data_IF_841915658501
#
_entry.id   IF_841915658501
#
_cell.length_a   1.000
_cell.length_b   1.000
_cell.length_c   1.000
_cell.angle_alpha   90.00
_cell.angle_beta   90.00
_cell.angle_gamma   90.00
#
_symmetry.space_group_name_H-M   'P 1'
#
loop_
_entity.id
_entity.type
_entity.pdbx_description
1 polymer ?
#
# COMPACT_ATOMS: atom_id res chain seq x y z
N UNK A 1 -1.86 6.83 15.92
CA UNK A 1 -1.13 5.78 15.31
C UNK A 1 -0.45 6.06 14.00
N UNK A 2 1.42 6.04 14.09
CA UNK A 2 1.73 6.79 12.82
C UNK A 2 2.35 5.82 11.72
N UNK A 3 1.68 5.58 10.83
CA UNK A 3 1.08 5.26 9.39
C UNK A 3 2.29 5.56 8.38
N UNK A 4 3.43 4.54 8.20
CA UNK A 4 4.29 5.28 7.15
C UNK A 4 4.65 4.88 6.11
N UNK A 5 3.92 3.72 6.09
CA UNK A 5 3.99 2.81 4.30
C UNK A 5 2.32 2.71 4.32
N UNK A 6 1.96 3.18 2.88
CA UNK A 6 0.44 2.14 2.28
C UNK A 6 0.90 1.19 1.61
N UNK A 7 0.16 0.03 1.53
CA UNK A 7 0.55 -0.92 0.51
C UNK A 7 -1.30 -1.18 -0.11
N UNK A 8 -0.98 -0.64 -1.81
CA UNK A 8 -1.86 -0.32 -1.86
C UNK A 8 -1.71 -1.90 -3.32
N UNK A 9 -3.10 -2.80 -2.98
CA UNK A 9 -2.81 -4.24 -3.19
C UNK A 9 -1.95 -5.17 -2.42
N UNK A 10 -2.51 -6.39 -1.71
CA UNK A 10 -1.79 -7.51 -1.11
C UNK A 10 -2.30 -9.14 -1.80
N UNK A 11 -2.26 -8.69 -3.41
CA UNK A 11 -1.79 -10.06 -4.02
C UNK A 11 -0.52 -10.91 -3.26
N UNK A 12 -0.30 -11.89 -4.18
CA UNK A 12 1.33 -12.64 -4.43
C UNK A 12 2.75 -11.89 -3.71
N UNK A 13 2.65 -10.78 -5.13
CA UNK A 13 3.66 -9.91 -4.53
C UNK A 13 3.73 -8.98 -3.54
N UNK A 14 2.76 -8.41 -3.30
CA UNK A 14 2.30 -7.53 -2.19
C UNK A 14 2.74 -7.84 -1.01
N UNK A 15 2.23 -9.19 -0.57
CA UNK A 15 2.34 -9.85 0.42
C UNK A 15 3.51 -10.69 0.82
N UNK A 16 4.17 -11.02 0.07
CA UNK A 16 5.89 -11.45 -0.51
C UNK A 16 6.95 -10.41 0.06
N UNK A 17 6.17 -8.92 -0.48
CA UNK A 17 7.49 -8.31 0.05
C UNK A 17 6.77 -7.79 1.68
N UNK A 18 5.68 -7.41 1.61
CA UNK A 18 5.36 -6.91 3.24
C UNK A 18 5.81 -7.77 4.31
N UNK A 19 5.74 -9.09 3.69
CA UNK A 19 6.31 -10.27 4.62
C UNK A 19 7.97 -10.19 4.99
N UNK A 20 8.79 -9.61 3.87
CA UNK A 20 10.09 -9.81 3.42
C UNK A 20 10.37 -8.71 4.72
N UNK A 21 9.59 -7.48 4.59
CA UNK A 21 9.62 -6.23 5.34
C UNK A 21 9.65 -6.24 6.48
N UNK A 22 8.70 -6.69 6.99
CA UNK A 22 8.37 -7.21 8.51
C UNK A 22 9.26 -7.93 8.84
N UNK A 23 10.02 -9.30 8.42
CA UNK A 23 10.71 -10.39 8.79
C UNK A 23 12.12 -9.56 9.18
N UNK A 24 12.58 -8.81 8.27
CA UNK A 24 13.58 -8.00 8.38
C UNK A 24 13.77 -7.20 9.58
N UNK A 25 12.96 -6.94 10.40
CA UNK A 25 12.68 -5.95 11.60
C UNK A 25 12.80 -4.50 11.03
N UNK A 26 12.70 -3.86 9.91
CA UNK A 26 13.31 -2.73 9.44
C UNK A 26 12.10 -2.05 9.80
N UNK A 27 10.60 -2.82 9.68
CA UNK A 27 9.53 -2.07 9.14
C UNK A 27 8.51 -2.49 10.68
N UNK A 28 7.55 -2.34 11.29
CA UNK A 28 6.88 -2.76 12.50
C UNK A 28 5.88 -2.79 11.78
N UNK A 29 5.05 -3.80 12.05
CA UNK A 29 3.84 -3.65 11.40
C UNK A 29 2.48 -3.00 11.28
N UNK A 30 2.58 -2.25 12.83
CA UNK A 30 1.87 -1.06 13.21
C UNK A 30 2.15 0.34 12.98
N UNK A 31 2.75 0.38 11.66
CA UNK A 31 3.67 1.40 10.57
C UNK A 31 2.70 1.19 8.97
N UNK A 32 2.35 0.30 8.84
CA UNK A 32 1.89 -0.03 7.43
C UNK A 32 0.23 -0.32 7.94
N UNK A 33 -0.29 -0.07 6.69
CA UNK A 33 -2.13 0.02 6.49
C UNK A 33 -1.72 -0.78 4.90
N UNK A 34 -2.23 -1.47 4.82
CA UNK A 34 -2.59 -2.43 3.73
C UNK A 34 -3.82 -2.09 3.17
N UNK A 35 -4.60 -1.79 1.57
CA UNK A 35 -5.11 -1.64 0.97
C UNK A 35 -5.75 -2.77 -0.09
N UNK A 36 -6.65 -3.50 0.25
CA UNK A 36 -6.69 -4.60 -1.04
C UNK A 36 -8.26 -5.36 -0.59
N UNK A 37 -9.26 -5.13 -1.58
CA UNK A 37 -10.26 -5.53 -2.01
C UNK A 37 -10.73 -7.10 -1.51
N UNK A 38 -9.85 -7.95 -1.45
CA UNK A 38 -10.24 -8.85 -1.16
C UNK A 38 -10.11 -9.61 -0.03
N UNK A 39 -11.14 -10.12 0.66
CA UNK A 39 -10.92 -10.12 2.15
C UNK A 39 -9.93 -11.50 2.82
N UNK A 40 -10.15 -12.44 2.29
CA UNK A 40 -8.95 -13.06 2.53
C UNK A 40 -7.20 -13.40 2.42
N UNK A 41 -7.05 -12.29 1.52
CA UNK A 41 -5.86 -11.59 1.27
C UNK A 41 -5.62 -10.30 2.30
N UNK A 42 -6.77 -9.25 2.55
CA UNK A 42 -6.96 -8.66 3.96
C UNK A 42 -6.05 -9.49 5.01
N UNK A 43 -7.06 -10.72 5.44
CA UNK A 43 -6.89 -11.20 6.52
C UNK A 43 -5.74 -11.67 6.70
N UNK A 44 -4.36 -12.40 5.72
CA UNK A 44 -3.28 -13.12 5.61
C UNK A 44 -2.45 -11.65 6.18
N UNK A 45 -2.71 -10.54 5.83
CA UNK A 45 -2.05 -8.77 6.11
C UNK A 45 -2.36 -8.42 7.39
N UNK A 46 -3.59 -9.16 8.42
CA UNK A 46 -4.15 -8.63 9.33
C UNK A 46 -3.14 -9.83 10.34
N UNK A 47 -2.96 -10.89 10.07
CA UNK A 47 -2.14 -11.89 10.42
C UNK A 47 -0.86 -12.13 10.80
N UNK A 48 0.22 -10.76 9.89
CA UNK A 48 0.69 -10.23 10.43
C UNK A 48 1.32 -9.26 11.26
N UNK A 49 -0.28 -8.90 11.77
CA UNK A 49 0.01 -7.34 12.78
C UNK A 49 -0.25 -6.29 12.46
N UNK A 50 -0.50 -6.26 10.98
CA UNK A 50 -0.58 -5.02 10.36
C UNK A 50 -2.34 -4.54 10.23
N UNK A 51 -2.41 -3.00 9.72
CA UNK A 51 -3.61 -2.41 9.38
C UNK A 51 -4.47 -2.97 8.17
N UNK A 52 -5.53 -3.44 8.31
CA UNK A 52 -5.73 -3.35 6.55
C UNK A 52 -7.52 -2.75 6.32
N UNK A 53 -7.26 -2.33 4.64
CA UNK A 53 -8.82 -1.80 4.82
C UNK A 53 -9.03 -2.72 3.44
N UNK A 54 -10.42 -2.45 2.95
CA UNK A 54 -11.03 -2.72 1.62
C UNK A 54 -10.76 -1.49 0.43
N UNK A 55 -10.57 -0.69 0.93
CA UNK A 55 -10.09 0.69 0.49
C UNK A 55 -9.34 1.64 0.76
N UNK A 56 -9.17 2.55 -0.06
CA UNK A 56 -8.05 3.96 0.72
C UNK A 56 -8.92 4.84 1.34
N UNK A 57 -10.53 4.71 1.70
CA UNK A 57 -10.99 5.40 3.10
C UNK A 57 -10.96 4.85 4.08
N UNK A 58 -10.12 3.28 4.25
CA UNK A 58 -10.26 2.86 5.71
C UNK A 58 -8.37 3.82 6.61
N UNK A 59 -7.87 4.16 5.53
CA UNK A 59 -7.10 4.72 5.76
C UNK A 59 -6.56 5.95 6.72
N UNK A 60 -6.35 6.25 7.72
CA UNK A 60 -6.66 7.25 8.58
C UNK A 60 -6.71 8.96 8.16
N UNK A 61 -7.36 9.41 8.60
CA UNK A 61 -7.77 10.81 7.57
C UNK A 61 -6.32 11.65 7.61
N UNK A 62 -5.67 11.34 9.35
CA UNK A 62 -4.35 11.92 9.65
C UNK A 62 -2.99 11.11 9.20
N UNK A 63 -3.22 10.26 8.95
CA UNK A 63 -2.32 9.42 8.40
C UNK A 63 -1.39 10.61 7.17
N UNK A 64 -0.01 10.55 7.70
CA UNK A 64 1.01 10.85 6.15
C UNK A 64 2.28 10.28 6.12
N UNK A 65 2.14 9.06 5.11
CA UNK A 65 3.14 7.99 4.91
C UNK A 65 3.80 8.35 4.49
N UNK A 66 5.20 8.13 4.59
CA UNK A 66 6.57 8.29 3.89
C UNK A 66 6.66 7.86 2.38
N UNK A 67 5.91 6.37 2.36
CA UNK A 67 5.55 5.66 1.22
C UNK A 67 4.26 5.08 0.79
N UNK A 68 4.36 5.11 -0.18
CA UNK A 68 2.74 4.40 -0.83
C UNK A 68 3.81 3.53 -2.26
N UNK A 69 3.22 2.39 -1.51
CA UNK A 69 3.42 1.20 -2.80
C UNK A 69 2.43 0.81 -3.71
N UNK A 70 2.53 0.84 -4.72
CA UNK A 70 1.36 0.48 -5.89
C UNK A 70 1.70 -1.32 -6.06
N UNK A 71 1.17 -2.30 -5.42
CA UNK A 71 1.62 -3.34 -5.83
C UNK A 71 -0.04 -4.21 -6.70
N UNK A 72 -1.07 -3.01 -7.25
CA UNK A 72 -1.91 -3.92 -8.08
C UNK A 72 -1.28 -3.86 -9.43
N UNK A 73 -2.36 -4.71 -9.98
CA UNK A 73 -2.84 -5.07 -11.48
C UNK A 73 -2.64 -3.63 -12.32
N UNK A 74 -1.52 -4.08 -13.81
CA UNK A 74 -1.59 -2.52 -14.24
C UNK A 74 -2.88 -2.22 -14.97
N UNK A 75 -4.47 -3.13 -15.28
CA UNK A 75 -5.40 -2.97 -15.54
C UNK A 75 -6.14 -1.96 -15.17
N UNK A 76 -5.68 -1.75 -13.44
CA UNK A 76 -6.70 -1.09 -12.52
C UNK A 76 -5.96 0.22 -11.83
N UNK A 77 -4.17 0.49 -12.37
CA UNK A 77 -3.89 1.41 -11.87
C UNK A 77 -4.43 3.16 -11.76
N UNK A 78 -4.95 3.44 -13.11
CA UNK A 78 -4.94 4.71 -12.80
C UNK A 78 -6.31 4.83 -12.03
N UNK A 79 -6.92 4.32 -11.50
CA UNK A 79 -8.29 3.95 -10.80
C UNK A 79 -8.18 4.15 -9.41
N UNK A 80 -7.22 3.05 -9.15
CA UNK A 80 -6.39 2.57 -7.78
C UNK A 80 -5.57 3.98 -7.39
N UNK A 81 -4.76 5.16 -8.56
CA UNK A 81 -3.83 6.05 -7.87
C UNK A 81 -4.74 6.98 -7.40
N UNK A 82 -6.14 7.76 -7.63
CA UNK A 82 -6.57 8.41 -8.12
C UNK A 82 -7.28 8.61 -6.35
N UNK A 83 -7.68 7.27 -5.80
CA UNK A 83 -7.58 7.10 -4.59
C UNK A 83 -6.73 7.88 -3.60
N UNK A 84 -5.28 7.89 -4.31
CA UNK A 84 -4.18 8.77 -3.31
C UNK A 84 -3.63 9.94 -3.53
N UNK A 85 -4.25 10.41 -3.81
CA UNK A 85 -3.88 12.45 -4.82
C UNK A 85 -4.04 12.55 -3.44
N UNK A 86 -4.60 12.69 -2.40
CA UNK A 86 -4.52 13.12 -0.81
C UNK A 86 -2.85 13.09 -0.34
N UNK A 87 -1.86 12.63 -0.87
CA UNK A 87 -0.93 12.20 -0.42
C UNK A 87 0.13 12.88 -1.14
N UNK A 88 0.02 13.57 -2.10
CA UNK A 88 0.10 14.32 -2.71
C UNK A 88 1.03 16.02 -2.89
N UNK A 89 0.71 15.77 -1.43
CA UNK A 89 2.10 16.97 -0.25
C UNK A 89 3.28 17.47 -0.99
N UNK A 90 4.42 16.57 -1.55
CA UNK A 90 5.39 16.36 -1.72
C UNK A 90 6.37 15.42 -0.50
N UNK A 91 5.78 14.92 0.53
CA UNK A 91 6.22 14.10 1.72
C UNK A 91 6.25 12.50 1.48
N UNK A 92 5.64 12.26 0.61
CA UNK A 92 5.11 11.10 0.30
C UNK A 92 5.70 10.82 -1.15
N UNK A 93 6.66 9.74 -0.74
CA UNK A 93 7.12 9.14 -1.80
C UNK A 93 5.92 7.92 -3.01
N UNK A 94 5.94 7.59 -4.37
CA UNK A 94 5.37 6.99 -4.60
C UNK A 94 6.04 5.76 -5.22
N UNK A 95 5.68 4.61 -5.46
CA UNK A 95 6.63 3.47 -5.65
C UNK A 95 5.63 2.65 -6.55
N UNK A 96 6.01 2.36 -7.88
CA UNK A 96 4.81 1.03 -8.24
C UNK A 96 5.90 -0.19 -8.84
N UNK A 97 5.11 -1.16 -8.22
CA UNK A 97 5.91 -2.57 -9.06
C UNK A 97 4.83 -3.00 -10.11
N UNK A 98 4.08 -2.58 -10.77
CA UNK A 98 3.89 -3.13 -12.03
C UNK A 98 4.25 -3.31 -13.23
N UNK A 99 4.13 -4.09 -13.37
CA UNK A 99 4.90 -4.79 -14.88
C UNK A 99 4.54 -4.05 -15.54
N UNK A 100 5.64 -3.54 -16.41
CA UNK A 100 5.57 -2.87 -17.51
C UNK A 100 4.26 -1.30 -18.17
N UNK A 101 4.37 -1.12 -17.11
CA UNK A 101 4.16 0.41 -16.69
C UNK A 101 4.96 1.38 -16.74
N UNK A 102 5.08 2.63 -17.52
CA UNK A 102 6.16 3.53 -17.67
C UNK A 102 5.28 4.60 -16.27
N UNK A 103 6.43 5.57 -15.82
CA UNK A 103 5.99 6.99 -15.25
C UNK A 103 5.54 6.85 -15.20
N UNK A 104 5.28 8.12 -16.55
CA UNK A 104 4.46 8.42 -17.28
C UNK A 104 2.67 7.87 -17.11
N UNK A 105 2.74 7.10 -16.96
CA UNK A 105 1.67 6.53 -16.70
C UNK A 105 0.95 7.20 -14.84
N UNK A 106 1.62 7.91 -14.36
CA UNK A 106 1.18 8.50 -12.89
C UNK A 106 1.47 9.60 -12.90
N UNK A 107 1.69 10.94 -13.89
CA UNK A 107 1.91 12.08 -14.21
C UNK A 107 0.91 12.58 -14.44
#
# INVERSE_FOLDING_TARGET
>A
MTIKLVLAGCGNMGYAMLSGWLKSGKLPPAAVFVVEPNADLRKRAEALGCSAGADAGGIPADAVPALVVIAVKPQVIREVTAAYKRFNDGRTTFLSIAAGTPVATFE
#
